data_IF_494642741759
#
_entry.id   IF_494642741759
#
_cell.length_a   1.000
_cell.length_b   1.000
_cell.length_c   1.000
_cell.angle_alpha   90.00
_cell.angle_beta   90.00
_cell.angle_gamma   90.00
#
_symmetry.space_group_name_H-M   'P 1'
#
loop_
_entity.id
_entity.type
_entity.pdbx_description
1 polymer ?
#
# COMPACT_ATOMS: atom_id res chain seq x y z
N UNK A 1 5.01 -7.19 1.43
CA UNK A 1 5.01 -6.10 1.21
C UNK A 1 6.81 -5.18 1.61
N UNK A 2 7.03 -5.46 2.98
CA UNK A 2 8.06 -5.15 3.19
C UNK A 2 9.31 -5.09 2.43
N UNK A 3 9.61 -6.33 1.46
CA UNK A 3 10.22 -7.14 0.76
C UNK A 3 10.34 -6.61 -0.77
N UNK A 4 8.85 -5.79 -1.04
CA UNK A 4 8.84 -5.78 -2.66
C UNK A 4 9.12 -4.12 -2.50
N UNK A 5 8.56 -3.23 -1.12
CA UNK A 5 8.83 -1.71 -0.99
C UNK A 5 10.90 -1.41 -1.09
N UNK A 6 11.35 -2.33 -0.37
CA UNK A 6 12.61 -2.51 -0.56
C UNK A 6 13.36 -2.33 -2.04
N UNK A 7 12.95 -3.29 -2.79
CA UNK A 7 13.31 -3.13 -4.39
C UNK A 7 12.86 -2.61 -5.41
N UNK A 8 12.07 -1.99 -4.85
CA UNK A 8 11.56 -1.06 -5.96
C UNK A 8 12.24 0.14 -5.80
N UNK A 9 11.89 1.00 -7.17
CA UNK A 9 12.54 2.28 -7.71
C UNK A 9 11.77 3.28 -6.34
N UNK A 10 12.28 4.26 -6.42
CA UNK A 10 12.35 5.47 -5.75
C UNK A 10 12.33 6.47 -6.41
N UNK A 11 11.36 7.40 -6.06
CA UNK A 11 11.35 9.14 -6.28
C UNK A 11 12.89 9.72 -5.54
N UNK A 12 12.21 10.78 -5.62
CA UNK A 12 13.64 12.30 -4.78
C UNK A 12 13.19 11.81 -3.13
N UNK A 13 11.69 11.47 -2.91
CA UNK A 13 11.01 12.14 -1.68
C UNK A 13 11.48 10.70 -0.60
N UNK A 14 12.06 9.45 -1.59
CA UNK A 14 12.36 8.22 -0.92
C UNK A 14 11.03 7.43 -1.03
N UNK A 15 10.05 7.97 -2.43
CA UNK A 15 8.57 7.06 -2.08
C UNK A 15 8.94 6.19 -2.86
N UNK A 16 8.39 4.85 -3.01
CA UNK A 16 8.30 3.89 -4.26
C UNK A 16 6.46 3.78 -4.54
N UNK A 17 6.43 4.17 -5.75
CA UNK A 17 4.78 4.17 -6.29
C UNK A 17 4.98 3.06 -7.51
N UNK A 18 4.01 2.13 -7.19
CA UNK A 18 3.88 0.98 -8.25
C UNK A 18 2.39 1.39 -9.18
N UNK A 19 2.26 0.78 -10.07
CA UNK A 19 0.69 0.76 -10.68
C UNK A 19 0.41 2.28 -10.84
N UNK A 20 -1.08 2.19 -10.72
CA UNK A 20 -1.62 3.42 -10.61
C UNK A 20 -1.73 4.26 -9.45
N UNK A 21 -0.16 4.77 -8.91
CA UNK A 21 -0.08 5.84 -8.03
C UNK A 21 0.35 7.22 -8.10
N UNK A 22 -0.17 7.74 -7.09
CA UNK A 22 0.28 9.57 -6.81
C UNK A 22 0.69 9.97 -5.53
N UNK A 23 1.34 10.52 -5.64
CA UNK A 23 1.80 11.09 -4.23
C UNK A 23 2.39 12.87 -3.83
N UNK A 24 1.98 13.38 -2.85
CA UNK A 24 1.43 14.67 -2.86
C UNK A 24 2.02 14.93 -1.61
N UNK A 25 3.72 15.59 -1.47
CA UNK A 25 4.11 15.81 -0.22
C UNK A 25 4.18 14.88 0.40
N UNK A 26 4.13 13.23 0.25
CA UNK A 26 4.70 11.72 0.73
C UNK A 26 6.23 11.90 0.78
N UNK A 27 6.60 11.11 2.51
CA UNK A 27 8.53 10.64 2.38
C UNK A 27 8.06 9.25 2.84
N UNK A 28 9.21 8.82 2.45
CA UNK A 28 9.45 7.22 2.70
C UNK A 28 8.37 6.13 2.68
N UNK A 29 7.33 6.52 1.78
CA UNK A 29 6.29 5.80 1.72
C UNK A 29 6.01 4.45 0.60
N UNK A 30 5.84 3.73 0.63
CA UNK A 30 5.13 2.90 -0.23
C UNK A 30 3.73 2.60 -0.74
N UNK A 31 3.83 2.81 -2.32
CA UNK A 31 2.31 2.69 -2.86
C UNK A 31 2.43 1.70 -3.60
N UNK A 32 1.18 0.78 -3.35
CA UNK A 32 1.32 -0.63 -4.99
C UNK A 32 -0.20 -0.38 -4.74
N UNK A 33 -1.12 -0.31 -6.10
CA UNK A 33 -1.92 -0.44 -7.06
C UNK A 33 -2.13 -1.59 -7.85
N UNK A 34 -2.80 -2.30 -7.09
CA UNK A 34 -3.06 -3.63 -9.03
C UNK A 34 -4.14 -3.32 -9.70
N UNK A 35 -5.00 -1.85 -9.54
CA UNK A 35 -6.00 -1.55 -10.78
C UNK A 35 -6.83 -0.69 -10.42
N UNK A 36 -7.27 0.17 -9.59
CA UNK A 36 -7.40 1.50 -8.87
C UNK A 36 -6.45 2.97 -8.71
N UNK A 37 -6.84 3.58 -8.75
CA UNK A 37 -6.03 5.22 -8.71
C UNK A 37 -5.84 5.28 -7.32
N UNK A 38 -4.91 5.44 -6.87
CA UNK A 38 -4.30 5.61 -5.48
C UNK A 38 -3.49 7.05 -5.18
N UNK A 39 -4.35 8.01 -4.34
CA UNK A 39 -3.85 9.48 -4.33
C UNK A 39 -3.52 9.51 -3.22
N UNK A 40 -1.89 10.07 -2.56
CA UNK A 40 -1.73 9.82 -1.32
C UNK A 40 -1.05 11.08 -0.79
N UNK A 41 -1.34 11.77 -0.09
CA UNK A 41 -0.77 13.12 0.37
C UNK A 41 -0.26 13.45 1.98
N UNK A 42 0.48 13.77 1.87
CA UNK A 42 1.22 13.99 3.44
C UNK A 42 1.53 12.84 4.09
N UNK A 43 2.03 11.55 3.38
CA UNK A 43 1.75 10.19 4.11
C UNK A 43 3.81 10.36 4.55
N UNK A 44 4.15 9.59 5.67
CA UNK A 44 5.28 9.44 6.07
C UNK A 44 5.61 7.98 6.69
N UNK A 45 6.58 7.35 6.19
CA UNK A 45 6.89 5.84 6.78
C UNK A 45 5.80 5.16 6.47
N UNK A 46 4.58 5.62 5.54
CA UNK A 46 3.66 4.37 5.11
C UNK A 46 3.61 3.05 4.03
N UNK A 47 3.08 1.96 4.08
CA UNK A 47 2.23 1.22 3.05
C UNK A 47 1.35 1.23 2.71
N UNK A 48 0.85 1.21 1.26
CA UNK A 48 -0.45 1.60 1.06
C UNK A 48 -0.61 0.42 -0.14
N UNK A 49 -1.49 -0.70 -0.33
CA UNK A 49 -1.26 -1.64 -0.97
C UNK A 49 -2.96 -1.81 -1.06
N UNK A 50 -3.51 -1.52 -2.60
CA UNK A 50 -4.48 -2.11 -3.27
C UNK A 50 -4.17 -3.36 -3.51
N UNK A 51 -5.25 -4.37 -2.89
CA UNK A 51 -4.87 -6.14 -3.56
C UNK A 51 -6.06 -6.56 -4.59
N UNK A 52 -7.26 -5.86 -4.95
CA UNK A 52 -7.71 -5.71 -6.21
C UNK A 52 -9.60 -5.66 -4.87
N UNK A 53 -9.41 -6.60 -4.05
CA UNK A 53 -10.61 -7.00 -3.22
C UNK A 53 -10.78 -5.93 -2.15
N UNK A 54 -9.59 -4.97 -1.45
CA UNK A 54 -9.35 -4.24 -0.57
C UNK A 54 -8.38 -3.22 -0.71
N UNK A 55 -8.19 -2.13 -0.10
CA UNK A 55 -7.01 -1.01 0.19
C UNK A 55 -6.66 -1.47 1.72
N UNK A 56 -5.26 -1.91 1.67
CA UNK A 56 -4.44 -1.87 3.03
C UNK A 56 -3.63 -0.66 3.18
N UNK A 57 -3.56 -0.24 4.31
CA UNK A 57 -3.07 0.90 5.43
C UNK A 57 -2.13 0.85 6.28
N UNK A 58 -1.01 0.73 6.36
CA UNK A 58 -0.10 0.15 7.50
C UNK A 58 1.20 1.44 8.03
N UNK A 59 2.13 1.74 8.87
CA UNK A 59 2.89 1.79 8.68
C UNK A 59 4.13 1.08 8.58
N UNK A 60 5.17 1.22 7.66
CA UNK A 60 5.82 0.12 7.35
C UNK A 60 7.12 -0.96 7.98
N UNK A 61 7.22 -0.07 9.81
CA UNK A 61 7.21 -0.78 10.81
C UNK A 61 6.28 -2.14 11.04
N UNK A 62 4.99 -1.61 10.72
CA UNK A 62 3.73 -2.85 10.68
C UNK A 62 3.84 -4.16 9.51
N UNK A 63 4.84 -3.69 8.41
CA UNK A 63 4.57 -4.34 7.12
C UNK A 63 4.18 -6.15 7.28
N UNK A 64 4.76 -6.55 8.17
CA UNK A 64 4.63 -8.11 8.58
C UNK A 64 3.43 -8.17 8.41
N UNK A 65 2.45 -7.76 8.99
CA UNK A 65 1.31 -8.02 9.49
C UNK A 65 0.46 -8.02 8.80
N UNK A 66 0.42 -7.24 7.22
CA UNK A 66 -0.16 -6.95 6.46
C UNK A 66 -0.86 -8.40 5.64
N UNK A 67 -0.05 -9.90 5.79
CA UNK A 67 -0.15 -10.91 5.00
C UNK A 67 -1.66 -11.88 5.57
N UNK A 68 -0.86 -11.15 7.17
CA UNK A 68 -2.24 -11.88 8.56
C UNK A 68 -3.53 -11.66 8.14
N UNK A 69 -3.93 -10.00 8.15
CA UNK A 69 -4.65 -9.30 7.61
C UNK A 69 -5.42 -9.56 6.21
N UNK A 70 -4.51 -9.55 5.29
CA UNK A 70 -5.21 -10.29 3.71
C UNK A 70 -5.18 -11.89 4.11
N UNK A 71 -4.93 -12.20 4.65
CA UNK A 71 -5.38 -13.53 4.75
C UNK A 71 -6.98 -14.02 5.58
N UNK A 72 -6.72 -12.91 6.48
CA UNK A 72 -8.40 -12.88 7.24
C UNK A 72 -9.58 -12.14 6.52
N UNK A 73 -9.14 -11.33 5.50
CA UNK A 73 -10.09 -10.52 4.34
C UNK A 73 -10.84 -11.52 3.84
N UNK A 74 -9.58 -12.72 3.05
CA UNK A 74 -10.04 -13.40 1.83
C UNK A 74 -10.93 -14.73 2.94
N UNK A 75 -10.49 -15.23 3.95
CA UNK A 75 -11.12 -16.04 4.63
C UNK A 75 -12.71 -15.71 5.49
N UNK A 76 -13.11 -13.82 5.33
CA UNK A 76 -14.17 -13.67 6.07
C UNK A 76 -15.60 -13.15 4.57
N UNK A 77 -14.66 -13.58 3.41
CA UNK A 77 -15.65 -13.65 2.06
C UNK A 77 -16.23 -11.85 2.30
N UNK A 78 -15.87 -11.10 3.01
CA UNK A 78 -16.34 -9.39 3.17
C UNK A 78 -16.55 -8.96 1.45
N UNK A 79 -18.19 -8.80 1.02
CA UNK A 79 -18.36 -8.58 -0.01
C UNK A 79 -19.03 -6.88 0.42
N UNK A 80 -18.00 -6.14 -1.10
CA UNK A 80 -18.26 -4.93 -1.04
C UNK A 80 -19.78 -4.55 -0.65
N UNK A 81 -19.85 -3.43 0.31
CA UNK A 81 -21.32 -3.08 0.53
C UNK A 81 -21.22 -1.67 -0.50
N UNK A 82 -22.07 -2.29 -1.28
CA UNK A 82 -22.50 -0.68 -2.57
C UNK A 82 -23.04 0.24 -1.75
#
# INVERSE_FOLDING_TARGET
WAALAEFSPRDEDGNSLLGDAMAFGCRDSFVYSAGRLITAIGLEDMIVVDTGDAVLVCPKSRAQEVRKVVARLKAEQRREQL
#
